data_IF_170551107729
#
_entry.id   IF_170551107729
#
_cell.length_a   1.000
_cell.length_b   1.000
_cell.length_c   1.000
_cell.angle_alpha   90.00
_cell.angle_beta   90.00
_cell.angle_gamma   90.00
#
_symmetry.space_group_name_H-M   'P 1'
#
loop_
_entity.id
_entity.type
_entity.pdbx_description
1 polymer ?
#
# COMPACT_ATOMS: atom_id res chain seq x y z
N UNK A 1 -24.89 -11.92 -6.52
CA UNK A 1 -23.42 -11.79 -6.74
C UNK A 1 -22.62 -11.09 -5.38
N UNK A 2 -21.20 -11.78 -5.86
CA UNK A 2 -20.05 -11.26 -4.62
C UNK A 2 -19.66 -10.18 -5.25
N UNK A 3 -20.50 -9.07 -4.76
CA UNK A 3 -19.25 -7.43 -5.14
C UNK A 3 -18.00 -7.73 -5.01
N UNK A 4 -17.15 -7.64 -5.87
CA UNK A 4 -15.93 -7.41 -5.12
C UNK A 4 -15.87 -6.03 -4.69
N UNK A 5 -14.98 -5.80 -3.83
CA UNK A 5 -14.20 -4.71 -3.24
C UNK A 5 -13.14 -3.99 -4.00
N UNK A 6 -13.58 -3.06 -4.36
CA UNK A 6 -12.50 -2.07 -5.21
C UNK A 6 -11.33 -1.21 -4.52
N UNK A 7 -10.09 -2.09 -4.19
CA UNK A 7 -8.76 -2.00 -3.37
C UNK A 7 -8.36 -0.56 -3.86
N UNK A 8 -8.10 -0.07 -2.70
CA UNK A 8 -7.11 1.36 -2.28
C UNK A 8 -6.29 1.79 -2.33
N UNK A 9 -5.29 2.19 -2.42
CA UNK A 9 -3.98 2.89 -1.37
C UNK A 9 -4.57 3.79 -0.42
N UNK A 10 -4.16 3.82 1.13
CA UNK A 10 -4.61 4.34 1.95
C UNK A 10 -3.43 4.66 2.47
N UNK A 11 -3.42 6.08 3.38
CA UNK A 11 -2.70 6.76 4.30
C UNK A 11 -3.10 6.85 5.78
N UNK A 12 -2.24 6.60 6.80
CA UNK A 12 -2.60 6.58 8.04
C UNK A 12 -1.11 7.47 8.95
N UNK A 13 -1.34 8.24 9.51
CA UNK A 13 -0.61 8.94 10.51
C UNK A 13 -0.47 8.46 11.77
N UNK A 14 -1.05 6.51 12.30
CA UNK A 14 -1.43 5.76 13.39
C UNK A 14 -0.78 4.34 13.05
N UNK A 15 0.03 3.56 14.02
CA UNK A 15 0.34 2.14 13.25
C UNK A 15 -0.73 1.53 13.62
N UNK A 16 -2.37 1.58 13.72
CA UNK A 16 -3.46 1.30 14.03
C UNK A 16 -4.67 1.50 13.05
N UNK A 17 -3.16 1.95 11.94
CA UNK A 17 -4.43 2.11 10.97
C UNK A 17 -5.57 3.42 10.81
N UNK A 18 -5.59 4.25 11.47
CA UNK A 18 -7.14 4.89 12.12
C UNK A 18 -7.40 6.05 10.95
N UNK A 19 -8.12 6.48 11.40
CA UNK A 19 -8.67 7.72 10.30
C UNK A 19 -8.17 7.58 8.87
N UNK A 20 -7.62 6.77 8.14
CA UNK A 20 -6.54 6.92 6.85
C UNK A 20 -7.96 7.67 5.38
N UNK A 21 -6.44 8.35 4.83
CA UNK A 21 -6.88 9.21 3.63
C UNK A 21 -6.70 8.21 2.76
N UNK A 22 -7.25 8.58 1.33
CA UNK A 22 -6.35 8.03 0.38
C UNK A 22 -5.20 8.93 -0.04
N UNK A 23 -4.66 7.58 -0.50
CA UNK A 23 -2.65 8.18 -0.46
C UNK A 23 -2.35 9.41 -1.41
N UNK A 24 -3.30 9.39 -2.85
CA UNK A 24 -3.37 9.66 -4.00
C UNK A 24 -3.06 10.99 -3.87
N UNK A 25 -2.26 11.87 -4.04
CA UNK A 25 -2.33 13.46 -4.17
C UNK A 25 -1.70 13.62 -2.36
N UNK A 26 -1.49 12.99 -1.98
CA UNK A 26 -1.02 13.35 -0.50
C UNK A 26 0.33 13.55 -0.53
N UNK A 27 0.75 14.72 0.59
CA UNK A 27 2.06 15.13 0.74
C UNK A 27 2.08 14.65 1.92
N UNK A 28 3.65 13.57 2.16
CA UNK A 28 3.96 12.74 3.29
C UNK A 28 5.49 13.53 3.87
N UNK A 29 5.49 13.34 4.82
CA UNK A 29 6.97 13.08 5.64
C UNK A 29 7.16 12.77 7.27
N UNK A 30 8.28 12.22 7.37
CA UNK A 30 8.85 11.45 8.36
C UNK A 30 8.07 9.86 9.07
N UNK A 31 7.68 9.90 10.02
CA UNK A 31 7.10 7.93 9.22
C UNK A 31 5.79 8.36 9.08
N UNK A 32 5.11 7.38 7.95
CA UNK A 32 3.95 7.29 7.52
C UNK A 32 3.42 5.67 7.63
N UNK A 33 2.22 5.31 7.78
CA UNK A 33 1.54 3.92 7.35
C UNK A 33 0.56 3.86 6.18
N UNK A 34 1.49 3.35 5.05
CA UNK A 34 0.46 3.24 3.91
C UNK A 34 0.06 1.64 3.74
N UNK A 35 -0.62 1.34 3.31
CA UNK A 35 -1.46 -0.03 3.49
C UNK A 35 -2.45 -0.01 1.89
N UNK A 36 -2.94 -1.24 1.77
CA UNK A 36 -3.62 -1.70 0.83
C UNK A 36 -5.12 -1.76 1.15
N UNK A 37 -6.28 -1.30 1.07
CA UNK A 37 -7.65 -1.24 1.66
C UNK A 37 -8.25 -2.29 1.03
N UNK A 38 -9.60 -2.84 1.03
CA UNK A 38 -10.51 -3.60 0.67
C UNK A 38 -10.94 -4.60 2.19
N UNK A 39 -11.65 -5.93 1.23
CA UNK A 39 -12.20 -6.92 1.94
C UNK A 39 -11.27 -7.96 2.15
N UNK A 40 -10.86 -7.99 3.05
CA UNK A 40 -9.16 -8.93 3.92
C UNK A 40 -9.61 -10.47 2.92
N UNK A 41 -10.71 -11.21 2.83
CA UNK A 41 -11.05 -12.32 2.51
C UNK A 41 -11.16 -12.25 0.77
N UNK A 42 -10.96 -11.34 -0.07
CA UNK A 42 -11.30 -11.10 -1.13
C UNK A 42 -9.50 -10.95 -2.11
N UNK A 43 -8.50 -11.11 -1.20
CA UNK A 43 -7.33 -11.22 -1.91
C UNK A 43 -6.22 -12.25 -1.09
N UNK A 44 -5.45 -12.73 -1.77
CA UNK A 44 -4.21 -13.55 -1.32
C UNK A 44 -3.24 -13.19 -0.85
N UNK A 45 -3.05 -12.06 -1.57
CA UNK A 45 -1.66 -11.64 -1.11
C UNK A 45 -1.31 -10.09 -1.69
N UNK A 46 -0.71 -9.24 -1.94
CA UNK A 46 -0.51 -8.07 -2.36
C UNK A 46 0.99 -7.88 -2.55
N UNK A 47 1.31 -7.79 -3.81
CA UNK A 47 2.72 -7.12 -4.28
C UNK A 47 3.13 -5.18 -4.52
N UNK A 48 3.81 -5.23 -3.63
CA UNK A 48 3.77 -3.40 -3.45
C UNK A 48 5.29 -3.51 -4.06
N UNK A 49 5.52 -1.85 -4.95
CA UNK A 49 6.11 -1.87 -5.95
C UNK A 49 6.13 0.22 -5.43
N UNK A 50 7.19 0.67 -5.04
CA UNK A 50 7.84 1.90 -5.28
C UNK A 50 8.36 2.33 -6.74
N UNK A 51 8.09 3.30 -6.78
CA UNK A 51 8.36 4.31 -8.46
C UNK A 51 8.65 2.83 -9.66
N UNK A 52 8.10 2.18 -9.30
CA UNK A 52 7.85 0.75 -10.69
C UNK A 52 6.26 0.90 -10.90
N UNK A 53 5.83 1.96 -11.81
CA UNK A 53 4.46 1.61 -12.13
C UNK A 53 4.41 0.37 -13.08
N UNK A 54 5.16 -0.23 -14.03
CA UNK A 54 4.66 -1.25 -14.63
C UNK A 54 5.43 -2.38 -13.75
N UNK A 55 5.70 -2.60 -13.46
CA UNK A 55 6.25 -3.60 -12.25
C UNK A 55 7.38 -4.45 -13.06
N UNK A 56 8.10 -3.81 -13.57
CA UNK A 56 9.51 -4.65 -14.18
C UNK A 56 10.05 -4.93 -13.43
N UNK A 57 10.29 -4.52 -12.24
CA UNK A 57 11.40 -4.66 -10.86
C UNK A 57 10.90 -5.46 -10.07
N UNK A 58 12.11 -6.27 -8.92
CA UNK A 58 11.08 -6.72 -7.29
C UNK A 58 10.34 -5.71 -6.74
N UNK A 59 8.99 -6.66 -6.23
CA UNK A 59 8.38 -6.01 -5.89
C UNK A 59 9.13 -5.04 -4.46
N UNK A 60 8.90 -4.25 -3.78
CA UNK A 60 9.62 -4.10 -2.55
C UNK A 60 8.93 -4.64 -1.57
N UNK A 61 8.10 -5.19 -1.22
CA UNK A 61 6.82 -6.39 -0.63
C UNK A 61 5.96 -6.86 -1.07
N UNK A 62 6.22 -8.45 -0.69
CA UNK A 62 5.13 -9.19 -0.70
C UNK A 62 4.43 -9.49 0.68
N UNK A 63 3.31 -9.09 0.58
CA UNK A 63 2.74 -8.65 2.18
C UNK A 63 1.48 -10.04 1.61
N UNK A 64 1.51 -11.45 2.61
CA UNK A 64 0.70 -12.46 2.45
C UNK A 64 -0.40 -12.54 3.49
N UNK A 65 -0.89 -11.52 4.33
CA UNK A 65 -1.69 -12.02 5.24
C UNK A 65 -2.22 -10.57 5.60
N UNK A 66 -3.37 -10.14 5.12
CA UNK A 66 -4.21 -8.41 6.13
C UNK A 66 -3.91 -8.43 7.35
N UNK A 67 -4.15 -7.25 7.40
CA UNK A 67 -4.03 -6.00 6.20
C UNK A 67 -2.67 -5.96 6.11
N UNK A 68 -2.59 -5.63 4.62
CA UNK A 68 -1.66 -5.55 3.74
C UNK A 68 -1.05 -4.31 3.68
N UNK A 69 0.09 -4.29 4.32
CA UNK A 69 0.86 -2.85 4.88
C UNK A 69 2.29 -2.76 4.14
N UNK A 70 2.59 -1.56 3.29
CA UNK A 70 3.65 -1.52 2.54
C UNK A 70 4.69 -1.99 3.52
N UNK A 71 4.91 -1.49 4.52
CA UNK A 71 6.22 -1.92 5.33
C UNK A 71 5.70 -3.22 6.49
N UNK A 72 4.26 -3.61 6.10
CA UNK A 72 4.09 -5.19 6.62
C UNK A 72 3.63 -4.93 8.15
N UNK A 73 3.22 -5.78 8.88
CA UNK A 73 2.59 -5.74 10.05
C UNK A 73 3.47 -6.69 11.40
N UNK A 74 3.60 -5.99 12.58
CA UNK A 74 4.19 -6.47 13.76
C UNK A 74 3.26 -7.00 14.86
N UNK A 75 2.93 -7.85 15.04
CA UNK A 75 0.88 -8.11 15.96
C UNK A 75 -0.04 -7.60 15.01
N UNK A 76 -0.39 -6.66 15.71
CA UNK A 76 -1.61 -6.00 15.22
C UNK A 76 -1.18 -4.22 14.96
N UNK A 77 0.28 -4.20 14.46
CA UNK A 77 0.59 -2.74 14.47
C UNK A 77 1.58 -2.68 12.93
N UNK A 78 0.65 -1.99 12.11
CA UNK A 78 1.36 -1.62 10.89
C UNK A 78 2.78 -0.92 11.08
N UNK A 79 4.06 -1.38 10.51
CA UNK A 79 5.07 -1.42 10.99
C UNK A 79 5.53 0.01 9.78
N UNK A 80 5.90 1.61 10.66
CA UNK A 80 6.19 2.54 9.45
C UNK A 80 7.16 2.70 8.41
N UNK A 81 6.28 3.19 7.17
CA UNK A 81 7.13 3.85 6.09
C UNK A 81 7.50 5.10 6.14
N UNK A 82 9.43 4.84 6.39
CA UNK A 82 10.27 6.51 7.13
C UNK A 82 10.44 6.77 5.42
N UNK A 83 9.53 7.90 5.24
CA UNK A 83 9.43 8.52 4.10
C UNK A 83 10.93 9.62 3.68
N UNK A 84 11.88 9.26 5.05
CA UNK A 84 13.40 9.64 4.45
C UNK A 84 14.02 8.77 3.70
N UNK A 85 13.61 7.64 3.65
CA UNK A 85 14.01 6.14 2.54
C UNK A 85 14.33 6.79 0.80
N UNK A 86 12.81 7.72 1.09
CA UNK A 86 13.07 8.19 -0.60
C UNK A 86 13.14 9.70 -0.32
N UNK A 87 13.67 10.60 -1.96
CA UNK A 87 13.84 12.12 -2.00
C UNK A 87 13.20 12.68 -2.03
N UNK A 88 13.03 13.68 -1.96
CA UNK A 88 11.81 15.05 -1.49
C UNK A 88 11.55 15.07 -3.33
N UNK A 89 10.43 15.08 -3.58
CA UNK A 89 9.61 14.97 -4.90
C UNK A 89 8.64 14.20 -4.58
N UNK A 90 7.84 14.03 -6.17
CA UNK A 90 6.78 13.11 -6.72
C UNK A 90 7.50 11.51 -6.81
N UNK A 91 6.59 10.31 -6.07
CA UNK A 91 6.65 9.20 -5.93
C UNK A 91 5.21 8.21 -6.39
N UNK A 92 5.21 7.25 -6.88
CA UNK A 92 4.46 6.29 -7.04
C UNK A 92 4.54 4.78 -5.94
N UNK A 93 3.48 4.09 -5.36
CA UNK A 93 3.06 3.07 -4.93
C UNK A 93 2.19 2.33 -6.07
N UNK A 94 2.56 1.21 -6.69
CA UNK A 94 1.91 -0.12 -6.97
C UNK A 94 1.81 -0.97 -6.18
N UNK A 95 0.60 -1.47 -6.43
CA UNK A 95 -0.09 -2.00 -6.19
C UNK A 95 -0.67 -3.53 -6.26
N UNK A 96 -0.20 -4.80 -6.51
CA UNK A 96 -1.37 -6.10 -7.50
C UNK A 96 -1.06 -6.69 -5.70
N UNK A 97 -2.62 -7.07 -6.23
CA UNK A 97 -3.32 -7.62 -5.48
C UNK A 97 -3.99 -9.47 -6.39
N UNK A 98 -3.68 -10.74 -5.62
CA UNK A 98 -4.21 -12.02 -6.26
C UNK A 98 -5.15 -12.12 -5.87
N UNK A 99 -5.68 -12.24 -6.51
CA UNK A 99 -7.35 -13.39 -5.97
C UNK A 99 -7.13 -14.32 -5.88
N UNK A 100 -8.25 -15.24 -5.33
CA UNK A 100 -8.30 -16.69 -5.33
C UNK A 100 -8.70 -17.13 -6.47
N UNK A 101 -8.93 -16.40 -7.11
CA UNK A 101 -9.65 -17.31 -8.83
C UNK A 101 -8.72 -16.91 -9.80
N UNK A 102 -7.26 -16.53 -9.76
CA UNK A 102 -6.23 -16.75 -10.12
C UNK A 102 -5.82 -14.99 -11.06
N UNK A 103 -6.80 -14.14 -11.01
CA UNK A 103 -6.86 -12.96 -11.36
C UNK A 103 -6.14 -12.01 -10.43
N UNK A 104 -5.55 -11.09 -11.12
CA UNK A 104 -5.09 -9.75 -10.64
C UNK A 104 -5.73 -8.41 -10.37
N UNK A 105 -5.57 -7.57 -9.64
CA UNK A 105 -6.23 -6.87 -9.83
C UNK A 105 -4.70 -5.63 -9.45
N UNK A 106 -4.41 -4.63 -10.13
CA UNK A 106 -3.30 -3.62 -10.44
C UNK A 106 -3.70 -2.30 -9.92
N UNK A 107 -3.30 -1.32 -8.96
CA UNK A 107 -3.74 -0.02 -8.23
C UNK A 107 -2.26 0.38 -8.55
N UNK A 108 -2.34 1.83 -8.48
CA UNK A 108 -1.24 3.10 -8.60
C UNK A 108 -1.51 4.21 -7.80
N UNK A 109 -1.34 4.58 -7.09
CA UNK A 109 -1.12 5.82 -6.44
C UNK A 109 -0.08 6.72 -6.41
N UNK A 110 -0.47 8.02 -6.72
CA UNK A 110 1.01 8.94 -6.71
C UNK A 110 0.72 9.91 -5.73
N UNK A 111 1.76 10.13 -5.10
CA UNK A 111 2.27 11.00 -3.73
C UNK A 111 3.67 12.24 -3.61
N UNK A 112 3.29 13.45 -2.55
CA UNK A 112 4.69 13.38 -2.53
C UNK A 112 5.79 13.53 -0.95
N UNK A 113 7.02 13.54 -1.53
CA UNK A 113 7.73 13.43 -0.43
C UNK A 113 8.28 15.19 -0.22
N UNK A 114 7.63 15.33 1.01
CA UNK A 114 8.88 16.59 1.55
C UNK A 114 9.29 16.08 3.04
N UNK A 115 10.35 16.18 3.14
CA UNK A 115 10.84 16.38 4.36
C UNK A 115 11.54 17.20 4.76
#
# INVERSE_FOLDING_TARGET
>A
MLQNSTPTLQLSLSPHRSNPVPLAGQTVSGNVYVFASGRDTDFLRVRFFIDDPDKSGESFRTELVAPFDLSGTSGSKANPSDSRALTNGTHTITATFARPDGTYRTITSTFTVSN
#
